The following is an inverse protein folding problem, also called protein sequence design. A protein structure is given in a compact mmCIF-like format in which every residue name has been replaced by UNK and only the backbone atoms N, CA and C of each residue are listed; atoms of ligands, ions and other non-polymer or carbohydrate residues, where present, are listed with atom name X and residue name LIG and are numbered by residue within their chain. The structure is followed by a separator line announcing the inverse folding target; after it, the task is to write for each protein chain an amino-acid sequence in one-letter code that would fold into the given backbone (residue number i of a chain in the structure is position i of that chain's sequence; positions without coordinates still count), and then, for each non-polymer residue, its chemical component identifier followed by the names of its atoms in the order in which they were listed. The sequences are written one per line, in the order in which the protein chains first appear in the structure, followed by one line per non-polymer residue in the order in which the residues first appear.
data_IF_595121548458
#
_entry.id   IF_595121548458
#
_cell.length_a   1.000
_cell.length_b   1.000
_cell.length_c   1.000
_cell.angle_alpha   90.00
_cell.angle_beta   90.00
_cell.angle_gamma   90.00
#
_symmetry.space_group_name_H-M   'P 1'
#
loop_
_entity.id
_entity.type
_entity.pdbx_description
1 polymer ?
#
# COMPACT_ATOMS: atom_id res chain seq x y z
N UNK A 1 23.40 -0.84 44.68
CA UNK A 1 24.53 -1.64 44.04
C UNK A 1 23.36 -2.16 42.66
N UNK A 2 23.70 -1.91 42.00
CA UNK A 2 23.04 -2.65 40.96
C UNK A 2 23.52 -4.13 40.18
N UNK A 3 22.72 -4.99 39.58
CA UNK A 3 23.58 -6.44 39.18
C UNK A 3 24.12 -5.75 37.86
N UNK A 4 25.19 -6.78 37.34
CA UNK A 4 25.68 -6.15 36.50
C UNK A 4 25.22 -6.67 34.85
N UNK A 5 24.71 -6.38 34.19
CA UNK A 5 24.25 -6.78 33.12
C UNK A 5 24.78 -8.65 32.58
N UNK A 6 26.03 -8.43 33.19
CA UNK A 6 26.42 -9.92 32.68
C UNK A 6 25.54 -10.94 33.84
N UNK A 7 25.34 -10.44 35.25
CA UNK A 7 24.98 -11.55 35.96
C UNK A 7 23.45 -11.43 35.53
N UNK A 8 22.73 -10.60 35.26
CA UNK A 8 21.50 -10.62 34.68
C UNK A 8 21.11 -11.40 33.34
N UNK A 9 22.20 -11.08 32.34
CA UNK A 9 22.10 -12.05 31.62
C UNK A 9 22.32 -13.43 31.57
N UNK A 10 22.79 -14.23 32.50
CA UNK A 10 23.13 -15.62 32.86
C UNK A 10 22.15 -15.61 33.41
N UNK A 11 21.52 -15.44 34.22
CA UNK A 11 20.44 -15.62 35.11
C UNK A 11 19.57 -15.65 34.67
N UNK A 12 18.98 -14.74 33.64
CA UNK A 12 17.59 -14.54 32.28
C UNK A 12 17.76 -15.63 31.46
N UNK A 13 19.42 -15.74 30.79
CA UNK A 13 19.53 -16.93 29.68
C UNK A 13 18.98 -15.97 28.81
N UNK A 14 19.10 -14.48 28.62
CA UNK A 14 18.63 -13.91 27.40
C UNK A 14 20.13 -12.66 27.42
N UNK A 15 20.09 -12.34 25.75
CA UNK A 15 21.41 -11.65 25.05
C UNK A 15 21.34 -10.20 25.98
N UNK A 16 22.76 -9.92 26.36
CA UNK A 16 22.80 -9.00 26.97
C UNK A 16 22.47 -7.53 26.07
N UNK A 17 22.08 -7.63 24.62
CA UNK A 17 21.65 -6.07 24.06
C UNK A 17 20.20 -6.83 24.15
N UNK A 18 19.73 -7.55 23.80
CA UNK A 18 17.94 -7.57 24.53
C UNK A 18 17.40 -7.28 26.16
N UNK A 19 18.51 -7.43 26.94
CA UNK A 19 18.28 -7.24 28.40
C UNK A 19 18.48 -5.83 28.43
N UNK A 20 19.18 -4.96 27.74
CA UNK A 20 19.85 -3.91 27.54
C UNK A 20 18.84 -2.56 27.02
N UNK A 21 18.09 -3.25 25.63
CA UNK A 21 16.86 -2.83 25.19
C UNK A 21 15.66 -2.92 25.79
N UNK A 22 15.58 -3.69 26.80
CA UNK A 22 14.30 -3.63 27.33
C UNK A 22 14.46 -2.86 29.07
N UNK A 23 15.69 -2.43 29.27
CA UNK A 23 15.93 -2.00 30.63
C UNK A 23 15.77 -0.44 30.65
N UNK A 24 16.23 -0.40 29.04
CA UNK A 24 16.16 1.41 28.54
C UNK A 24 14.84 1.64 28.11
N UNK A 25 14.05 1.00 27.83
CA UNK A 25 12.72 1.61 27.90
C UNK A 25 11.79 -0.17 28.09
N UNK A 26 11.41 -0.31 29.34
CA UNK A 26 10.55 -1.46 29.84
C UNK A 26 8.77 -2.03 28.94
N UNK A 27 8.67 -0.46 29.36
CA UNK A 27 7.05 -0.03 28.94
C UNK A 27 6.24 0.05 27.57
N UNK A 28 7.91 -0.04 26.52
CA UNK A 28 7.28 0.14 25.15
C UNK A 28 8.35 -0.99 24.26
N UNK A 29 9.03 -1.69 25.41
CA UNK A 29 9.42 -3.31 24.60
C UNK A 29 8.66 -4.32 24.04
N UNK A 30 8.97 -4.62 23.05
CA UNK A 30 7.96 -5.85 22.12
C UNK A 30 6.52 -5.34 22.01
N UNK A 31 6.20 -3.63 21.95
CA UNK A 31 5.08 -3.39 21.67
C UNK A 31 4.92 -3.22 19.88
N UNK A 32 6.44 -2.83 19.69
CA UNK A 32 6.04 -2.25 18.33
C UNK A 32 6.41 -3.31 17.43
N UNK A 33 4.81 -3.71 16.68
CA UNK A 33 5.15 -5.09 15.53
C UNK A 33 5.43 -4.83 14.36
N UNK A 34 6.38 -5.12 13.74
CA UNK A 34 6.68 -4.86 12.01
C UNK A 34 5.67 -5.13 11.22
N UNK A 35 5.68 -4.20 10.12
CA UNK A 35 4.58 -4.13 9.39
C UNK A 35 4.38 -5.10 8.51
N UNK A 36 5.35 -5.98 8.17
CA UNK A 36 5.88 -6.84 7.01
C UNK A 36 6.24 -6.14 5.93
N UNK A 37 6.25 -7.31 4.76
CA UNK A 37 6.32 -6.52 3.26
C UNK A 37 5.11 -5.86 2.73
N UNK A 38 5.87 -4.94 2.11
CA UNK A 38 4.94 -4.17 1.15
C UNK A 38 3.80 -5.25 0.26
N UNK A 39 3.14 -4.61 0.29
CA UNK A 39 1.90 -5.23 -1.10
C UNK A 39 2.68 -5.01 -2.56
N UNK A 40 2.33 -5.67 -3.34
CA UNK A 40 2.67 -5.40 -4.82
C UNK A 40 1.94 -4.61 -5.15
N UNK A 41 0.57 -4.31 -4.88
CA UNK A 41 -0.69 -3.28 -5.41
C UNK A 41 -1.05 -2.98 -4.60
N UNK A 42 -1.17 -0.89 -4.99
CA UNK A 42 -1.65 -0.06 -4.05
C UNK A 42 -3.35 0.04 -3.77
N UNK A 43 -3.85 0.60 -3.00
CA UNK A 43 -5.01 0.15 -2.53
C UNK A 43 -6.29 0.79 -3.87
N UNK A 44 -5.31 1.50 -4.50
CA UNK A 44 -6.02 2.36 -5.70
C UNK A 44 -6.06 1.11 -6.93
N UNK A 45 -5.26 0.45 -7.40
CA UNK A 45 -4.63 -0.80 -7.74
C UNK A 45 -5.85 -1.43 -7.76
N UNK A 46 -6.09 -2.19 -6.41
CA UNK A 46 -7.04 -3.12 -5.79
C UNK A 46 -8.63 -2.96 -6.45
N UNK A 47 -8.98 -1.24 -5.89
CA UNK A 47 -10.05 -0.98 -6.19
C UNK A 47 -10.62 -0.91 -7.98
N UNK A 48 -9.45 -0.51 -8.74
CA UNK A 48 -9.81 -0.57 -10.09
C UNK A 48 -9.51 -1.90 -10.47
N UNK A 49 -9.51 -2.80 -10.11
CA UNK A 49 -9.43 -4.13 -10.79
C UNK A 49 -10.72 -4.78 -10.44
N UNK A 50 -11.56 -4.55 -8.93
CA UNK A 50 -12.28 -4.76 -8.40
C UNK A 50 -13.57 -4.17 -9.29
N UNK A 51 -13.46 -3.11 -9.60
CA UNK A 51 -14.39 -1.97 -10.71
C UNK A 51 -14.55 -2.76 -12.19
N UNK A 52 -13.55 -3.49 -12.90
CA UNK A 52 -13.03 -3.49 -13.59
C UNK A 52 -13.88 -4.94 -13.83
N UNK A 53 -13.19 -6.22 -13.32
CA UNK A 53 -13.66 -7.45 -12.85
C UNK A 53 -15.45 -7.61 -12.62
N UNK A 54 -15.71 -6.62 -11.88
CA UNK A 54 -17.23 -6.83 -11.51
C UNK A 54 -18.18 -6.56 -12.34
N UNK A 55 -17.63 -5.92 -13.19
CA UNK A 55 -18.45 -5.15 -14.18
C UNK A 55 -18.67 -5.90 -15.82
N UNK A 56 -17.65 -6.92 -15.85
CA UNK A 56 -17.15 -7.82 -17.21
C UNK A 56 -16.36 -8.95 -16.72
N UNK A 57 -16.72 -10.04 -17.49
CA UNK A 57 -15.92 -11.06 -17.32
C UNK A 57 -14.64 -11.02 -18.62
N UNK A 58 -13.37 -11.03 -17.42
CA UNK A 58 -12.10 -10.58 -17.86
C UNK A 58 -11.24 -11.51 -17.83
N UNK A 59 -10.37 -11.83 -18.38
CA UNK A 59 -9.18 -13.03 -17.90
C UNK A 59 -8.33 -12.07 -17.23
N UNK A 60 -7.04 -12.79 -16.33
CA UNK A 60 -6.28 -12.27 -15.45
C UNK A 60 -5.49 -11.49 -16.35
N UNK A 61 -5.05 -11.46 -17.08
CA UNK A 61 -4.01 -11.21 -18.56
C UNK A 61 -4.90 -10.02 -18.75
N UNK A 62 -6.00 -9.92 -19.23
CA UNK A 62 -6.41 -8.72 -19.89
C UNK A 62 -6.42 -7.27 -18.47
N UNK A 63 -7.00 -8.18 -17.57
CA UNK A 63 -6.83 -6.92 -16.23
C UNK A 63 -5.06 -6.30 -16.02
N UNK A 64 -3.95 -7.78 -16.19
CA UNK A 64 -3.23 -6.91 -15.88
C UNK A 64 -2.53 -6.24 -16.54
N UNK A 65 -2.68 -6.18 -18.09
CA UNK A 65 -2.40 -5.72 -19.44
C UNK A 65 -3.00 -3.87 -19.41
N UNK A 66 -4.61 -3.94 -18.77
CA UNK A 66 -5.21 -2.90 -18.62
C UNK A 66 -4.12 -2.13 -17.89
N UNK A 67 -4.17 -2.60 -16.35
CA UNK A 67 -3.50 -2.01 -15.24
C UNK A 67 -1.81 -1.30 -15.54
N UNK A 68 -0.86 -1.89 -16.41
CA UNK A 68 -0.19 -1.98 -17.25
C UNK A 68 -0.23 -0.36 -17.72
N UNK A 69 -1.00 -0.13 -18.70
CA UNK A 69 -1.64 0.67 -19.71
C UNK A 69 -1.93 2.13 -19.05
N UNK A 70 -2.37 2.39 -17.97
CA UNK A 70 -3.35 3.24 -17.02
C UNK A 70 -1.85 4.06 -16.53
N UNK A 71 -1.00 3.07 -16.08
CA UNK A 71 0.75 3.87 -16.04
C UNK A 71 1.31 4.77 -17.09
N UNK A 72 1.07 3.94 -18.22
CA UNK A 72 1.76 4.69 -19.27
C UNK A 72 0.98 6.16 -19.80
N UNK A 73 -0.13 6.18 -19.29
CA UNK A 73 -1.22 7.27 -19.61
C UNK A 73 -1.03 8.45 -18.73
N UNK A 74 -0.71 7.96 -17.55
CA UNK A 74 -0.30 9.35 -16.73
C UNK A 74 0.95 10.43 -17.34
N UNK A 75 0.05 10.83 -18.14
CA UNK A 75 0.96 12.54 -18.84
C UNK A 75 0.57 13.22 -17.57
N UNK A 76 1.18 14.11 -17.21
CA UNK A 76 1.06 14.90 -16.13
C UNK A 76 0.68 16.26 -16.48
N UNK A 77 -0.26 16.55 -17.05
CA UNK A 77 -1.25 17.88 -17.03
C UNK A 77 -1.98 17.89 -18.10
N UNK A 78 -3.42 17.40 -18.02
CA UNK A 78 -4.40 17.56 -18.60
C UNK A 78 -6.08 17.78 -17.57
N UNK A 79 -5.90 19.23 -17.21
CA UNK A 79 -7.06 19.75 -16.71
C UNK A 79 -8.77 19.41 -16.62
N UNK A 80 -9.43 19.16 -15.76
CA UNK A 80 -11.02 18.40 -15.62
C UNK A 80 -11.47 19.40 -16.63
N UNK A 81 -10.94 20.64 -17.63
CA UNK A 81 -11.94 21.58 -18.13
C UNK A 81 -12.15 20.90 -19.52
N UNK A 82 -11.29 20.10 -20.08
CA UNK A 82 -11.68 19.80 -22.15
C UNK A 82 -13.10 18.85 -22.09
N UNK A 83 -13.39 17.44 -20.67
CA UNK A 83 -14.36 16.53 -21.36
C UNK A 83 -15.81 17.41 -21.91
N UNK A 84 -16.34 18.72 -21.30
CA UNK A 84 -17.37 19.20 -21.07
C UNK A 84 -17.74 20.00 -22.73
N UNK A 85 -16.37 19.98 -23.84
CA UNK A 85 -16.61 20.74 -25.17
C UNK A 85 -16.39 19.82 -26.01
N UNK A 86 -16.51 18.17 -25.56
CA UNK A 86 -17.31 17.30 -26.97
C UNK A 86 -19.07 16.73 -26.55
N UNK A 87 -19.72 17.16 -25.66
CA UNK A 87 -21.23 16.87 -25.78
C UNK A 87 -22.20 17.83 -26.53
N UNK A 88 -21.79 19.03 -26.89
CA UNK A 88 -22.43 19.83 -27.71
C UNK A 88 -22.48 19.62 -29.49
N UNK A 89 -21.85 18.44 -29.92
CA UNK A 89 -21.56 18.00 -31.06
C UNK A 89 -22.28 16.85 -31.36
N UNK A 90 -23.62 16.94 -31.44
CA UNK A 90 -24.53 15.84 -32.08
C UNK A 90 -25.89 15.79 -30.95
N UNK A 91 -26.74 16.28 -31.31
CA UNK A 91 -28.04 16.16 -31.18
C UNK A 91 -29.06 17.12 -32.53
N UNK A 92 -29.33 16.48 -33.79
CA UNK A 92 -30.03 16.61 -34.70
C UNK A 92 -31.57 15.36 -34.43
N UNK A 93 -32.20 15.55 -33.99
CA UNK A 93 -33.29 15.02 -33.73
C UNK A 93 -34.35 15.73 -35.21
N UNK A 94 -34.84 14.74 -36.33
CA UNK A 94 -35.59 15.12 -37.42
C UNK A 94 -36.81 15.22 -37.14
N UNK A 95 -38.00 15.45 -37.75
CA UNK A 95 -38.19 14.81 -39.07
C UNK A 95 -37.13 15.07 -40.36
#
# INVERSE_FOLDING_TARGET
MGSSLHMICRYVKKSRSAIRSYLNNPLYYGWKKSTGRPRKVTSRDERNIILVVSNSPKSLNDVQHNEKAYEEKISVGASRNSVLAQQQCGVELGP
#
